data_IF_062129818559
#
_entry.id   IF_062129818559
#
_cell.length_a   1.000
_cell.length_b   1.000
_cell.length_c   1.000
_cell.angle_alpha   90.00
_cell.angle_beta   90.00
_cell.angle_gamma   90.00
#
_symmetry.space_group_name_H-M   'P 1'
#
loop_
_entity.id
_entity.type
_entity.pdbx_description
1 polymer ?
#
# COMPACT_ATOMS: atom_id res chain seq x y z
N UNK A 1 27.51 16.07 -24.78
CA UNK A 1 25.88 15.71 -24.00
C UNK A 1 25.65 14.14 -24.68
N UNK A 2 25.73 13.77 -25.74
CA UNK A 2 25.14 12.46 -26.42
C UNK A 2 25.71 11.01 -25.29
N UNK A 3 26.87 11.27 -24.78
CA UNK A 3 28.03 10.19 -23.67
C UNK A 3 27.32 9.94 -22.66
N UNK A 4 26.60 11.47 -21.54
CA UNK A 4 26.46 11.60 -20.85
C UNK A 4 25.15 11.22 -20.43
N UNK A 5 23.68 11.78 -21.47
CA UNK A 5 22.51 10.95 -21.82
C UNK A 5 22.48 9.40 -21.40
N UNK A 6 23.21 8.45 -22.54
CA UNK A 6 24.19 7.36 -22.59
C UNK A 6 23.72 6.24 -20.83
N UNK A 7 24.79 7.18 -20.41
CA UNK A 7 24.98 6.88 -19.12
C UNK A 7 24.49 6.80 -17.99
N UNK A 8 23.40 8.23 -17.83
CA UNK A 8 22.33 8.31 -16.92
C UNK A 8 20.80 7.59 -17.66
N UNK A 9 20.81 6.76 -18.92
CA UNK A 9 19.86 6.07 -19.22
C UNK A 9 20.22 4.74 -18.53
N UNK A 10 21.47 4.36 -18.77
CA UNK A 10 22.03 3.45 -18.18
C UNK A 10 22.15 2.80 -17.04
N UNK A 11 22.07 3.95 -16.14
CA UNK A 11 22.35 3.95 -14.42
C UNK A 11 20.12 4.08 -13.90
N UNK A 12 19.61 4.71 -15.03
CA UNK A 12 18.60 4.53 -14.37
C UNK A 12 17.43 3.44 -15.27
N UNK A 13 17.95 2.60 -15.63
CA UNK A 13 17.70 1.19 -16.58
C UNK A 13 17.81 0.27 -15.40
N UNK A 14 19.25 0.90 -14.65
CA UNK A 14 20.15 -0.21 -13.76
C UNK A 14 19.14 -0.22 -12.41
N UNK A 15 18.70 1.11 -11.45
CA UNK A 15 18.20 1.24 -10.67
C UNK A 15 16.48 0.53 -10.90
N UNK A 16 15.76 0.77 -11.98
CA UNK A 16 14.69 0.56 -12.55
C UNK A 16 14.66 -0.80 -12.36
N UNK A 17 15.58 -1.66 -12.68
CA UNK A 17 15.89 -3.30 -12.63
C UNK A 17 15.88 -3.90 -11.15
N UNK A 18 16.46 -2.91 -10.07
CA UNK A 18 17.30 -3.12 -8.99
C UNK A 18 15.64 -3.24 -7.98
N UNK A 19 14.97 -1.74 -8.10
CA UNK A 19 13.42 -2.17 -7.52
C UNK A 19 12.57 -3.02 -8.30
N UNK A 20 12.55 -3.31 -9.41
CA UNK A 20 11.55 -4.52 -9.95
C UNK A 20 12.03 -5.80 -9.26
N UNK A 21 13.14 -5.98 -8.78
CA UNK A 21 13.89 -7.12 -8.11
C UNK A 21 13.39 -7.44 -6.70
N UNK A 22 13.79 -6.23 -6.60
CA UNK A 22 13.02 -5.78 -4.63
C UNK A 22 11.67 -5.78 -4.59
N UNK A 23 11.42 -5.27 -5.19
CA UNK A 23 9.41 -5.44 -5.41
C UNK A 23 8.58 -7.36 -6.10
N UNK A 24 9.47 -8.08 -6.60
CA UNK A 24 9.28 -8.87 -6.74
C UNK A 24 9.59 -9.52 -5.65
N UNK A 25 10.40 -9.77 -4.88
CA UNK A 25 10.34 -10.38 -3.83
C UNK A 25 9.87 -9.98 -2.67
N UNK A 26 9.20 -8.63 -2.54
CA UNK A 26 8.65 -8.08 -1.56
C UNK A 26 6.94 -8.84 -1.87
N UNK A 27 6.80 -9.10 -3.01
CA UNK A 27 5.79 -9.87 -3.59
C UNK A 27 5.65 -11.08 -2.97
N UNK A 28 6.32 -12.26 -2.84
CA UNK A 28 7.13 -13.33 -2.14
C UNK A 28 6.38 -12.96 -1.17
N UNK A 29 7.12 -12.43 -0.20
CA UNK A 29 7.04 -12.11 0.81
C UNK A 29 6.00 -11.53 1.57
N UNK A 30 5.31 -11.15 1.02
CA UNK A 30 3.63 -10.77 1.41
C UNK A 30 3.07 -11.31 1.10
N UNK A 31 2.75 -12.34 -0.32
CA UNK A 31 2.09 -13.73 -0.11
C UNK A 31 1.81 -15.00 0.88
N UNK A 32 3.58 -14.72 1.60
CA UNK A 32 3.58 -15.86 2.64
C UNK A 32 2.77 -15.31 4.10
N UNK A 33 3.22 -13.47 4.01
CA UNK A 33 2.54 -13.58 5.55
C UNK A 33 1.56 -13.40 5.10
N UNK A 34 0.56 -13.07 4.13
CA UNK A 34 -0.78 -12.76 4.02
C UNK A 34 -1.33 -14.11 4.08
N UNK A 35 -0.98 -15.48 4.18
CA UNK A 35 -1.56 -16.31 4.90
C UNK A 35 -1.87 -16.92 5.90
N UNK A 36 -0.99 -16.61 6.83
CA UNK A 36 -0.65 -16.97 8.51
C UNK A 36 -1.96 -15.43 8.93
N UNK A 37 -2.09 -14.59 8.47
CA UNK A 37 -2.64 -12.78 9.42
C UNK A 37 -4.58 -13.43 8.31
N UNK A 38 -4.69 -13.81 7.62
CA UNK A 38 -5.63 -14.85 7.26
C UNK A 38 -6.48 -15.63 8.00
N UNK A 39 -5.36 -16.49 7.74
CA UNK A 39 -6.22 -17.82 9.57
C UNK A 39 -6.24 -16.77 10.76
N UNK A 40 -5.75 -16.69 11.07
CA UNK A 40 -5.96 -15.60 12.51
C UNK A 40 -7.27 -14.28 12.77
N UNK A 41 -7.43 -13.75 11.08
CA UNK A 41 -8.82 -13.49 10.90
C UNK A 41 -9.91 -14.61 11.38
N UNK A 42 -9.86 -15.57 10.19
CA UNK A 42 -10.57 -16.67 10.96
C UNK A 42 -10.90 -17.21 11.99
N UNK A 43 -9.64 -17.21 12.94
CA UNK A 43 -10.10 -17.72 14.09
C UNK A 43 -10.58 -16.48 15.25
N UNK A 44 -10.18 -15.08 14.52
CA UNK A 44 -11.19 -14.06 15.67
C UNK A 44 -12.41 -13.83 15.43
N UNK A 45 -12.53 -14.58 14.07
CA UNK A 45 -14.12 -14.20 13.64
C UNK A 45 -15.10 -15.47 14.31
N UNK A 46 -14.60 -16.50 14.25
CA UNK A 46 -14.87 -17.61 15.23
C UNK A 46 -15.15 -17.26 16.21
N UNK A 47 -14.12 -16.54 17.24
CA UNK A 47 -14.05 -16.21 18.87
C UNK A 47 -15.11 -15.40 18.99
N UNK A 48 -15.58 -14.18 17.79
CA UNK A 48 -16.70 -13.38 18.06
C UNK A 48 -17.88 -14.05 18.04
N UNK A 49 -17.98 -15.06 17.66
CA UNK A 49 -19.44 -16.00 17.39
C UNK A 49 -19.53 -16.61 18.96
N UNK A 50 -18.31 -16.79 19.73
CA UNK A 50 -18.88 -17.46 21.25
C UNK A 50 -18.54 -16.27 22.19
N UNK A 51 -18.49 -14.83 21.84
CA UNK A 51 -18.72 -14.02 23.01
C UNK A 51 -17.93 -12.58 22.37
N UNK A 52 -18.82 -11.26 22.83
CA UNK A 52 -18.42 -10.42 22.48
C UNK A 52 -16.83 -10.02 23.46
N UNK A 53 -15.19 -10.28 23.24
CA UNK A 53 -14.79 -9.96 23.88
C UNK A 53 -14.12 -8.66 23.32
N UNK A 54 -14.04 -7.94 24.46
CA UNK A 54 -13.24 -6.02 24.17
C UNK A 54 -11.87 -6.76 23.51
N UNK A 55 -10.84 -7.25 23.39
CA UNK A 55 -9.88 -7.84 23.03
C UNK A 55 -9.70 -8.43 21.74
N UNK A 56 -10.99 -8.90 20.92
CA UNK A 56 -11.08 -9.69 19.68
C UNK A 56 -11.03 -7.94 19.04
N UNK A 57 -12.12 -7.54 18.92
CA UNK A 57 -12.58 -6.47 18.17
C UNK A 57 -11.07 -5.60 17.75
N UNK A 58 -10.11 -5.25 19.14
CA UNK A 58 -9.06 -4.63 19.06
C UNK A 58 -8.04 -5.89 17.99
N UNK A 59 -7.54 -7.01 18.30
CA UNK A 59 -6.84 -7.93 17.79
C UNK A 59 -7.23 -7.41 16.18
N UNK A 60 -8.52 -7.68 15.50
CA UNK A 60 -9.34 -7.64 14.61
C UNK A 60 -8.62 -6.22 13.75
N UNK A 61 -8.97 -5.22 14.19
CA UNK A 61 -8.99 -4.03 13.72
C UNK A 61 -7.03 -4.27 13.78
N UNK A 62 -6.37 -4.29 14.47
CA UNK A 62 -4.58 -4.84 13.81
C UNK A 62 -4.18 -5.43 13.08
N UNK A 63 -4.81 -6.67 12.60
CA UNK A 63 -4.85 -7.69 11.88
C UNK A 63 -5.13 -7.21 10.16
N UNK A 64 -6.88 -6.35 10.27
CA UNK A 64 -6.81 -5.56 8.97
C UNK A 64 -6.14 -4.57 8.99
N UNK A 65 -5.53 -3.85 10.13
CA UNK A 65 -4.44 -2.86 9.32
C UNK A 65 -2.96 -3.47 8.84
N UNK A 66 -2.70 -4.49 9.49
CA UNK A 66 -1.68 -5.31 9.11
C UNK A 66 -1.73 -5.92 7.58
N UNK A 67 -2.70 -6.48 7.22
CA UNK A 67 -3.19 -7.03 6.26
C UNK A 67 -2.97 -5.95 5.09
N UNK A 68 -3.57 -4.45 5.50
CA UNK A 68 -3.54 -3.36 4.48
C UNK A 68 -2.24 -2.53 4.08
N UNK A 69 -1.27 -3.16 5.57
CA UNK A 69 -0.29 -1.98 4.94
C UNK A 69 0.83 -3.36 3.70
N UNK A 70 0.46 -4.74 4.04
CA UNK A 70 0.93 -5.72 3.19
C UNK A 70 0.49 -5.54 1.91
N UNK A 71 -0.83 -5.05 1.80
CA UNK A 71 -1.23 -4.70 0.30
C UNK A 71 -0.82 -3.68 -0.37
N UNK A 72 -0.72 -2.00 0.95
CA UNK A 72 0.11 -1.33 0.16
C UNK A 72 1.56 -1.53 -0.31
N UNK A 73 2.40 -1.76 0.59
CA UNK A 73 4.01 -2.34 0.49
C UNK A 73 4.02 -3.51 -0.98
N UNK A 74 2.91 -4.53 -1.36
CA UNK A 74 3.25 -5.13 -2.78
C UNK A 74 2.29 -4.39 -3.77
N UNK A 75 1.74 -2.91 -3.99
CA UNK A 75 1.58 -2.18 -4.82
C UNK A 75 2.22 -1.71 -5.56
N UNK A 76 3.58 -1.08 -4.42
CA UNK A 76 4.36 0.02 -4.54
C UNK A 76 5.35 -1.31 -5.09
N UNK A 77 5.56 -2.43 -5.24
CA UNK A 77 6.60 -3.53 -5.11
C UNK A 77 6.54 -3.98 -6.97
N UNK A 78 5.49 -3.36 -7.61
CA UNK A 78 5.04 -4.14 -8.96
C UNK A 78 5.55 -3.41 -10.11
N UNK A 79 6.51 -3.44 -10.85
CA UNK A 79 7.26 -2.72 -11.27
C UNK A 79 6.56 -1.98 -13.11
N UNK A 80 5.29 -2.83 -13.20
CA UNK A 80 4.71 -2.79 -14.64
C UNK A 80 2.82 -2.14 -13.46
N UNK A 81 3.29 -0.59 -13.69
CA UNK A 81 2.31 -0.09 -13.21
C UNK A 81 1.59 0.30 -14.42
N UNK A 82 2.07 0.14 -15.41
CA UNK A 82 1.61 0.81 -17.04
C UNK A 82 0.49 0.07 -17.32
N UNK A 83 0.30 -1.71 -17.75
CA UNK A 83 -0.87 -2.17 -17.74
C UNK A 83 -1.82 -2.67 -16.60
N UNK A 84 -2.06 -1.66 -15.63
CA UNK A 84 -3.43 -1.55 -14.82
C UNK A 84 -4.48 -1.35 -15.91
N UNK A 85 -5.74 -1.98 -15.71
CA UNK A 85 -7.14 -1.28 -16.24
C UNK A 85 -7.22 -0.29 -15.55
N UNK A 86 -8.23 0.26 -15.92
CA UNK A 86 -8.56 1.66 -15.05
C UNK A 86 -9.63 1.07 -13.52
N UNK A 87 -9.39 1.63 -12.95
CA UNK A 87 -10.17 1.11 -11.18
C UNK A 87 -11.10 2.39 -11.07
N UNK A 88 -12.25 1.93 -10.50
CA UNK A 88 -13.52 3.08 -9.98
C UNK A 88 -12.43 2.73 -8.48
N UNK A 89 -12.12 4.12 -7.57
CA UNK A 89 -11.56 4.14 -6.71
C UNK A 89 -11.87 5.25 -5.62
N UNK A 90 -12.16 5.63 -4.74
CA UNK A 90 -12.17 6.47 -3.76
C UNK A 90 -11.07 7.32 -3.63
N UNK A 91 -10.57 9.06 -3.64
CA UNK A 91 -9.30 9.09 -3.65
C UNK A 91 -8.91 10.21 -2.19
N UNK A 92 -10.05 10.06 -1.15
CA UNK A 92 -10.06 9.84 0.11
C UNK A 92 -9.18 8.61 0.91
N UNK A 93 -10.31 8.01 0.82
CA UNK A 93 -9.44 6.24 1.23
C UNK A 93 -8.06 6.19 0.66
N UNK A 94 -7.16 6.31 -0.66
CA UNK A 94 -6.45 5.96 -0.75
C UNK A 94 -5.17 6.88 -0.24
N UNK A 95 -5.80 8.21 -0.15
CA UNK A 95 -5.07 9.48 0.71
C UNK A 95 -4.33 9.54 2.44
N UNK A 96 -5.71 8.59 2.85
CA UNK A 96 -5.64 8.44 4.15
C UNK A 96 -4.69 6.93 4.12
N UNK A 97 -4.78 6.01 3.44
CA UNK A 97 -3.83 4.99 3.35
C UNK A 97 -2.90 5.46 2.82
N UNK A 98 -2.28 6.58 2.23
CA UNK A 98 -0.59 7.17 2.43
C UNK A 98 -0.19 7.62 3.63
N UNK A 99 -1.21 8.28 4.20
CA UNK A 99 -1.25 9.07 5.14
C UNK A 99 -0.46 8.60 6.77
N UNK A 100 -1.17 7.54 6.85
CA UNK A 100 -1.45 6.05 7.46
C UNK A 100 0.04 5.83 7.54
N UNK A 101 0.69 5.25 6.24
CA UNK A 101 2.14 4.63 6.03
C UNK A 101 3.25 5.88 6.50
N UNK A 102 2.97 7.28 6.70
CA UNK A 102 3.95 8.46 7.78
C UNK A 102 3.54 8.35 8.40
N UNK A 103 2.38 7.93 9.61
CA UNK A 103 2.44 8.55 10.77
C UNK A 103 3.08 8.20 12.01
N UNK A 104 4.38 6.99 11.46
CA UNK A 104 5.47 6.87 12.23
C UNK A 104 7.25 7.71 12.36
N UNK A 105 6.66 8.70 11.06
CA UNK A 105 7.25 9.36 10.66
C UNK A 105 7.11 11.02 10.77
N UNK A 106 6.20 11.43 11.39
CA UNK A 106 5.43 12.32 11.72
C UNK A 106 5.59 13.27 12.98
N UNK A 107 6.17 12.22 14.03
CA UNK A 107 6.06 12.89 15.15
C UNK A 107 6.41 14.54 15.58
N UNK A 108 7.04 15.38 14.71
CA UNK A 108 6.98 16.44 14.71
C UNK A 108 6.60 17.22 13.58
N UNK A 109 5.73 17.07 12.84
CA UNK A 109 5.10 17.44 11.86
C UNK A 109 3.08 17.32 12.08
N UNK A 110 2.24 18.75 11.86
CA UNK A 110 1.10 18.25 12.22
C UNK A 110 0.38 18.03 10.72
N UNK A 111 -0.03 17.19 10.56
CA UNK A 111 -1.02 16.73 9.34
C UNK A 111 -2.22 17.57 9.90
N UNK A 112 -2.86 18.36 8.75
CA UNK A 112 -4.23 18.90 8.62
C UNK A 112 -4.76 18.41 7.05
N UNK A 113 -5.92 17.78 7.27
CA UNK A 113 -7.06 16.58 5.77
C UNK A 113 -7.87 17.71 5.87
N UNK A 114 -8.21 18.03 4.49
CA UNK A 114 -9.81 18.63 4.65
C UNK A 114 -10.18 17.90 3.33
N UNK A 115 -10.69 16.70 3.49
CA UNK A 115 -11.27 16.10 2.33
C UNK A 115 -13.17 16.66 2.03
N UNK A 116 -13.06 17.02 0.93
CA UNK A 116 -14.35 16.81 0.55
C UNK A 116 -14.95 16.26 -0.71
N UNK A 117 -15.82 15.64 -0.57
CA UNK A 117 -16.59 14.77 -1.56
C UNK A 117 -16.24 13.07 -1.14
N UNK A 118 -15.96 13.24 -0.10
CA UNK A 118 -15.17 11.42 0.64
C UNK A 118 -16.61 10.30 -0.07
N UNK A 119 -17.42 10.62 -0.63
CA UNK A 119 -18.33 9.36 -1.39
C UNK A 119 -18.08 9.54 -2.75
N UNK A 120 -17.21 10.75 -3.40
CA UNK A 120 -16.81 10.64 -4.97
C UNK A 120 -15.65 9.42 -5.44
N UNK A 121 -16.10 9.03 -6.44
CA UNK A 121 -15.60 8.00 -7.13
C UNK A 121 -14.56 8.03 -8.57
N UNK A 122 -13.40 7.71 -8.72
CA UNK A 122 -12.76 8.45 -9.89
C UNK A 122 -12.42 6.92 -10.34
N UNK A 123 -11.97 7.35 -11.78
CA UNK A 123 -12.04 6.43 -12.81
C UNK A 123 -10.51 6.22 -13.03
N UNK A 124 -9.36 5.37 -12.61
CA UNK A 124 -8.02 5.41 -13.17
C UNK A 124 -7.32 4.52 -12.71
N UNK A 125 -5.70 4.71 -12.97
CA UNK A 125 -4.99 3.43 -12.36
C UNK A 125 -4.45 4.02 -10.80
N UNK A 126 -5.42 3.28 -10.34
CA UNK A 126 -4.85 3.15 -8.83
C UNK A 126 -3.59 3.63 -8.24
N UNK A 127 -3.07 2.82 -8.55
CA UNK A 127 -1.21 2.56 -8.74
C UNK A 127 -0.70 3.67 -9.06
N UNK A 128 -0.87 4.23 -9.91
CA UNK A 128 -0.05 5.30 -10.64
C UNK A 128 -0.31 6.65 -9.57
N UNK A 129 -1.78 6.39 -9.23
CA UNK A 129 -2.10 7.98 -8.20
C UNK A 129 -0.88 7.44 -6.69
N UNK A 130 -1.15 5.94 -6.14
CA UNK A 130 0.25 5.60 -5.03
C UNK A 130 1.00 6.18 -5.43
N UNK A 131 1.94 5.53 -5.98
CA UNK A 131 3.03 5.87 -6.89
C UNK A 131 3.51 7.33 -6.86
N UNK A 132 2.64 8.17 -7.34
CA UNK A 132 3.02 9.81 -7.40
C UNK A 132 2.86 10.62 -5.88
N UNK A 133 1.63 10.02 -5.37
CA UNK A 133 1.60 10.49 -4.13
C UNK A 133 2.75 10.20 -2.75
N UNK A 134 3.33 9.23 -3.17
CA UNK A 134 4.35 8.45 -1.93
C UNK A 134 5.93 9.23 -2.49
N UNK A 135 6.05 9.99 -4.11
CA UNK A 135 7.09 10.42 -4.71
C UNK A 135 7.34 12.02 -4.04
N UNK A 136 6.22 12.65 -3.48
CA UNK A 136 6.17 14.09 -3.22
C UNK A 136 6.29 14.33 -1.68
#
# INVERSE_FOLDING_TARGET
MKRNEHIEKSEREKHLNQLASVGQIAAGIAHEVKNPLTAVKGFLQLLEREGQHHYIDIARSELDNALDTLNNLLQVSKPDLQDEDDQTFSLSIELESILNLFQDKMYEVEVITDFRHTSAKILGKKSQFKKHSLTL
#
